data_IF_320025945084
#
_entry.id   IF_320025945084
#
_cell.length_a   1.000
_cell.length_b   1.000
_cell.length_c   1.000
_cell.angle_alpha   90.00
_cell.angle_beta   90.00
_cell.angle_gamma   90.00
#
_symmetry.space_group_name_H-M   'P 1'
#
loop_
_entity.id
_entity.type
_entity.pdbx_description
1 polymer ?
#
# COMPACT_ATOMS: atom_id res chain seq x y z
N UNK A 1 -0.24 -10.99 21.85
CA UNK A 1 -1.04 -11.60 21.47
C UNK A 1 -0.41 -12.29 20.48
N UNK A 2 -0.91 -13.56 20.46
CA UNK A 2 -0.50 -14.76 19.34
C UNK A 2 -1.54 -14.96 18.76
N UNK A 3 -1.67 -15.02 17.70
CA UNK A 3 -2.87 -15.09 16.44
C UNK A 3 -2.97 -16.36 15.78
N UNK A 4 -1.62 -17.19 16.36
CA UNK A 4 -1.28 -18.59 15.21
C UNK A 4 -0.83 -18.18 13.71
N UNK A 5 -0.37 -16.42 13.04
CA UNK A 5 0.09 -16.18 11.76
C UNK A 5 1.05 -15.34 12.41
N UNK A 6 2.15 -15.45 11.51
CA UNK A 6 3.15 -14.43 11.12
C UNK A 6 3.09 -13.57 10.33
N UNK A 7 3.41 -12.07 10.58
CA UNK A 7 3.26 -11.01 9.66
C UNK A 7 4.70 -10.16 10.30
N UNK A 8 5.41 -9.78 8.46
CA UNK A 8 6.09 -8.55 8.75
C UNK A 8 5.52 -7.57 8.92
N UNK A 9 5.83 -6.40 9.82
CA UNK A 9 5.12 -5.02 9.65
C UNK A 9 6.59 -3.85 9.08
N UNK A 10 5.63 -3.40 7.63
CA UNK A 10 6.49 -2.70 7.05
C UNK A 10 5.78 -1.20 7.72
N UNK A 11 6.62 -0.27 8.05
CA UNK A 11 5.87 1.59 8.09
C UNK A 11 6.10 1.72 6.86
N UNK A 12 4.82 2.45 6.76
CA UNK A 12 4.58 2.62 4.88
C UNK A 12 3.43 4.78 5.15
N UNK A 13 4.13 5.40 4.99
CA UNK A 13 3.64 6.66 5.80
C UNK A 13 3.11 7.23 4.41
N UNK A 14 2.02 7.75 4.31
CA UNK A 14 1.79 8.59 3.36
C UNK A 14 0.28 9.00 3.15
N UNK A 15 -0.56 7.95 3.66
CA UNK A 15 -1.93 8.30 3.83
C UNK A 15 -1.97 8.66 5.30
N UNK A 16 -1.54 8.16 6.06
CA UNK A 16 -1.50 8.74 7.86
C UNK A 16 0.21 8.52 8.25
N UNK A 17 0.73 9.51 8.50
CA UNK A 17 2.41 9.27 9.34
C UNK A 17 2.04 8.06 10.04
N UNK A 18 1.17 7.35 10.60
CA UNK A 18 0.97 6.07 11.18
C UNK A 18 0.93 5.27 10.81
N UNK A 19 0.52 4.77 9.16
CA UNK A 19 0.32 3.81 7.89
C UNK A 19 1.29 2.95 8.26
N UNK A 20 0.69 1.54 8.54
CA UNK A 20 1.50 0.69 8.42
C UNK A 20 0.92 -0.66 7.40
N UNK A 21 1.36 -1.66 6.95
CA UNK A 21 1.14 -3.01 6.24
C UNK A 21 1.96 -4.59 6.75
N UNK A 22 0.64 -5.02 6.66
CA UNK A 22 1.19 -6.38 7.53
C UNK A 22 1.76 -7.47 5.98
N UNK A 23 2.54 -8.24 5.84
CA UNK A 23 3.27 -8.58 4.81
C UNK A 23 3.21 -10.92 5.29
N UNK A 24 2.52 -11.73 5.09
CA UNK A 24 2.92 -12.74 5.33
C UNK A 24 3.82 -13.30 4.00
N UNK A 25 4.94 -13.73 4.46
CA UNK A 25 5.56 -14.09 3.29
C UNK A 25 5.48 -15.37 2.33
N UNK A 26 4.88 -16.29 3.44
CA UNK A 26 4.79 -17.57 3.09
C UNK A 26 3.30 -17.75 2.47
N UNK A 27 2.23 -16.41 2.11
CA UNK A 27 1.27 -16.69 0.80
C UNK A 27 1.73 -15.50 0.59
N UNK A 28 2.67 -14.68 0.01
CA UNK A 28 2.69 -13.60 -0.54
C UNK A 28 1.61 -12.67 -0.43
N UNK A 29 1.18 -12.39 1.41
CA UNK A 29 -0.62 -11.86 1.33
C UNK A 29 -0.12 -10.70 2.20
N UNK A 30 -0.34 -9.48 1.53
CA UNK A 30 -0.43 -8.40 2.05
C UNK A 30 -1.22 -7.52 2.39
N UNK A 31 -1.64 -7.35 3.69
CA UNK A 31 -2.90 -6.54 4.34
C UNK A 31 -2.21 -5.11 4.41
N UNK A 32 -3.08 -4.23 3.27
CA UNK A 32 -2.50 -2.62 2.76
C UNK A 32 -2.93 -2.11 3.58
N UNK A 33 -4.63 -2.13 4.35
CA UNK A 33 -5.02 -0.92 5.18
C UNK A 33 -5.28 -0.07 3.74
N UNK A 34 -5.11 1.34 4.23
CA UNK A 34 -5.78 2.77 3.11
C UNK A 34 -4.65 2.87 2.45
N UNK A 35 -3.14 2.61 2.33
CA UNK A 35 -2.34 2.84 1.08
C UNK A 35 -2.79 2.33 0.05
N UNK A 36 -2.86 1.32 -0.57
CA UNK A 36 -3.11 1.09 -2.01
C UNK A 36 -3.90 -0.21 -1.74
N UNK A 37 -4.73 0.30 -3.01
CA UNK A 37 -6.23 -0.21 -3.55
C UNK A 37 -5.73 -1.05 -4.93
N UNK A 38 -6.56 -1.98 -5.63
CA UNK A 38 -6.52 -2.29 -6.66
C UNK A 38 -6.70 -1.49 -7.89
N UNK A 39 -6.54 -1.95 -9.14
CA UNK A 39 -6.62 -1.50 -10.60
C UNK A 39 -5.93 -0.22 -10.99
N UNK A 40 -4.46 0.26 -9.70
CA UNK A 40 -4.09 1.94 -9.71
C UNK A 40 -4.24 2.66 -8.70
N UNK A 41 -5.52 2.21 -7.43
CA UNK A 41 -5.80 3.35 -6.98
C UNK A 41 -4.81 3.13 -5.42
N UNK A 42 -4.90 4.51 -4.39
CA UNK A 42 -4.19 4.17 -3.40
C UNK A 42 -4.89 5.41 -2.45
N UNK A 43 -4.52 5.39 -1.03
CA UNK A 43 -5.20 6.19 0.00
C UNK A 43 -5.13 7.89 -0.47
N UNK A 44 -5.65 8.39 0.24
CA UNK A 44 -5.90 9.81 0.06
C UNK A 44 -4.55 10.14 0.80
N UNK A 45 -4.49 11.73 1.06
CA UNK A 45 -2.97 12.38 1.53
C UNK A 45 -3.57 14.04 2.17
N UNK A 46 -4.78 14.08 1.57
CA UNK A 46 -5.52 15.47 1.87
C UNK A 46 -5.78 16.10 3.62
N UNK A 47 -5.54 15.04 4.03
CA UNK A 47 -5.63 14.88 5.80
C UNK A 47 -4.72 15.59 6.28
N UNK A 48 -4.69 16.16 7.70
CA UNK A 48 -3.55 17.22 7.78
C UNK A 48 -2.17 16.02 8.60
N UNK A 49 -2.40 14.84 8.58
CA UNK A 49 -1.52 13.37 8.71
C UNK A 49 -1.29 12.98 7.58
N UNK A 50 -1.41 13.20 6.60
CA UNK A 50 -1.18 12.72 5.53
C UNK A 50 0.19 13.45 4.48
N UNK A 51 0.88 12.79 3.44
CA UNK A 51 1.85 13.50 2.63
C UNK A 51 1.64 12.54 1.82
N UNK A 52 1.54 13.28 0.10
CA UNK A 52 1.61 12.51 -0.93
C UNK A 52 3.06 12.49 -1.37
N UNK A 53 4.53 13.23 -0.78
CA UNK A 53 6.00 12.53 -0.99
C UNK A 53 6.02 11.34 -0.58
N UNK A 54 5.55 11.20 0.66
CA UNK A 54 5.72 9.84 1.75
C UNK A 54 4.86 9.13 1.16
N UNK A 55 3.67 9.03 0.48
CA UNK A 55 2.93 8.07 0.32
C UNK A 55 3.28 7.30 -1.43
N UNK A 56 4.02 8.12 -2.21
CA UNK A 56 4.46 8.08 -3.55
C UNK A 56 5.79 6.84 -3.05
N UNK A 57 6.83 7.31 -2.21
CA UNK A 57 7.73 6.43 -1.50
C UNK A 57 7.19 5.05 -0.76
N UNK A 58 6.51 5.28 -0.22
CA UNK A 58 5.43 3.86 0.32
C UNK A 58 5.06 3.20 -0.57
N UNK A 59 4.32 3.73 -1.85
CA UNK A 59 4.29 2.58 -3.03
C UNK A 59 4.75 2.12 -3.70
N UNK A 60 5.98 2.97 -4.30
CA UNK A 60 7.24 2.40 -4.48
C UNK A 60 7.86 0.90 -3.67
N UNK A 61 7.85 1.27 -2.16
CA UNK A 61 8.31 0.10 -1.64
C UNK A 61 7.63 -1.37 -1.70
N UNK A 62 6.08 -1.00 -2.21
CA UNK A 62 5.04 -2.38 -1.63
C UNK A 62 5.16 -2.72 -3.32
N UNK A 63 5.30 -1.53 -4.15
CA UNK A 63 5.56 -1.98 -5.47
C UNK A 63 6.76 -2.77 -6.13
N UNK A 64 7.87 -2.90 -5.01
CA UNK A 64 9.10 -3.79 -5.43
C UNK A 64 8.51 -5.23 -3.93
N UNK A 65 7.32 -5.17 -3.59
CA UNK A 65 7.27 -6.75 -3.17
C UNK A 65 6.61 -7.51 -3.85
N UNK A 66 6.93 -9.02 -3.56
CA UNK A 66 6.50 -9.80 -4.24
C UNK A 66 4.90 -10.58 -3.50
N UNK A 67 3.62 -9.79 -4.23
CA UNK A 67 2.70 -9.56 -3.79
C UNK A 67 1.47 -10.95 -4.68
N UNK A 68 1.01 -12.08 -3.93
CA UNK A 68 0.24 -12.73 -5.06
C UNK A 68 -1.14 -12.24 -4.40
N UNK A 69 -1.19 -12.26 -3.42
CA UNK A 69 -2.59 -11.58 -2.44
C UNK A 69 -2.71 -10.24 -1.94
N UNK A 70 -3.37 -9.49 -2.28
CA UNK A 70 -3.64 -8.10 -1.67
C UNK A 70 -4.99 -7.99 -1.28
N UNK A 71 -5.30 -7.82 0.58
CA UNK A 71 -6.18 -7.58 0.90
C UNK A 71 -6.22 -6.32 1.67
N UNK A 72 -7.12 -5.14 0.63
CA UNK A 72 -6.90 -3.60 1.30
C UNK A 72 -7.69 -3.54 2.17
N UNK A 73 -7.88 -2.43 2.76
CA UNK A 73 -8.97 -2.08 3.58
C UNK A 73 -9.97 -1.35 2.97
N UNK A 74 -10.07 -0.92 1.72
CA UNK A 74 -11.41 -0.92 0.41
C UNK A 74 -10.99 -1.38 -1.12
N UNK A 75 -12.63 -1.34 -1.14
CA UNK A 75 -12.13 -2.30 -2.61
C UNK A 75 -11.78 -3.75 -2.67
N UNK A 76 -12.65 -4.81 -3.55
CA UNK A 76 -12.39 -6.05 -3.31
C UNK A 76 -11.20 -6.74 -3.54
N UNK A 77 -10.59 -7.60 -2.47
CA UNK A 77 -9.63 -7.98 -2.69
C UNK A 77 -9.50 -8.50 -4.20
N UNK A 78 -7.32 -8.66 -3.94
CA UNK A 78 -7.00 -9.35 -5.35
C UNK A 78 -6.47 -10.93 -4.46
N UNK A 79 -6.80 -11.73 -5.36
CA UNK A 79 -6.60 -12.99 -4.67
C UNK A 79 -5.61 -14.11 -5.61
N UNK A 80 -5.08 -13.29 -6.29
CA UNK A 80 -3.62 -13.63 -7.79
C UNK A 80 -3.11 -12.27 -8.16
N UNK A 81 -1.50 -12.61 -8.43
CA UNK A 81 -1.22 -11.50 -9.14
C UNK A 81 -0.85 -10.25 -8.38
N UNK A 82 -1.20 -9.78 -7.27
CA UNK A 82 -1.77 -8.64 -6.97
C UNK A 82 0.14 -7.93 -6.75
N UNK A 83 0.74 -7.64 -7.69
CA UNK A 83 1.79 -7.08 -7.88
C UNK A 83 1.15 -5.36 -8.35
N UNK A 84 1.31 -4.70 -7.26
CA UNK A 84 1.07 -3.32 -7.56
C UNK A 84 1.71 -1.88 -8.01
N UNK A 85 2.50 -2.37 -9.52
CA UNK A 85 3.11 -1.08 -9.78
C UNK A 85 2.70 -0.03 -10.58
N UNK A 86 0.70 -0.21 -10.55
CA UNK A 86 0.20 0.68 -11.26
C UNK A 86 0.06 1.45 -10.54
N UNK A 87 -0.94 1.46 -9.32
CA UNK A 87 -0.51 2.69 -8.22
C UNK A 87 0.71 3.63 -7.52
N UNK A 88 1.50 2.77 -7.60
CA UNK A 88 2.97 3.79 -8.14
C UNK A 88 2.75 5.09 -8.76
N UNK A 89 2.81 4.28 -9.99
CA UNK A 89 3.13 5.18 -11.40
C UNK A 89 2.25 6.32 -11.29
N UNK A 90 0.85 5.86 -11.28
CA UNK A 90 -0.03 6.78 -11.22
C UNK A 90 0.02 7.93 -9.80
N UNK A 91 0.58 7.52 -9.07
CA UNK A 91 0.98 8.32 -7.46
C UNK A 91 1.84 9.51 -8.06
N UNK A 92 3.11 9.00 -8.37
CA UNK A 92 4.26 9.47 -9.19
C UNK A 92 3.88 10.66 -10.32
N UNK A 93 2.88 10.05 -11.02
CA UNK A 93 2.48 11.52 -11.86
C UNK A 93 1.75 11.93 -11.53
N UNK A 94 1.11 12.05 -10.71
CA UNK A 94 0.09 13.28 -9.75
C UNK A 94 0.91 13.94 -8.78
N UNK A 95 1.91 13.45 -7.82
CA UNK A 95 2.88 14.22 -7.18
C UNK A 95 4.02 15.34 -8.13
N UNK A 96 4.37 14.42 -9.59
CA UNK A 96 5.01 15.34 -10.49
C UNK A 96 4.25 16.35 -10.81
N UNK A 97 2.90 16.33 -10.90
CA UNK A 97 1.99 17.76 -11.63
C UNK A 97 1.44 18.17 -10.92
N UNK A 98 1.56 18.16 -8.96
CA UNK A 98 1.57 19.06 -8.05
C UNK A 98 -0.07 18.53 -7.70
N UNK A 99 -0.13 17.20 -8.15
CA UNK A 99 -1.68 16.78 -7.63
C UNK A 99 -2.44 16.30 -6.27
N UNK A 100 -1.23 16.22 -5.42
CA UNK A 100 -0.48 15.14 -4.10
C UNK A 100 0.42 15.83 -3.74
#
# INVERSE_FOLDING_TARGET
MDIGRKFKLFKIPGHTAGSIVLYESSKKLLISGDVVFPEGSFGRTDFPIGSGAQLVESLKKIAEMDVEILLAGHRPPIMKNANNQKSYQIAKLMLDQGFL
#
